data_IF_703213232815
#
_entry.id   IF_703213232815
#
_cell.length_a   1.000
_cell.length_b   1.000
_cell.length_c   1.000
_cell.angle_alpha   90.00
_cell.angle_beta   90.00
_cell.angle_gamma   90.00
#
_symmetry.space_group_name_H-M   'P 1'
#
loop_
_entity.id
_entity.type
_entity.pdbx_description
1 polymer ?
#
# COMPACT_ATOMS: atom_id res chain seq x y z
N UNK A 1 -11.38 15.84 16.00
CA UNK A 1 -11.03 14.58 14.90
C UNK A 1 -9.82 13.79 15.55
N UNK A 2 -9.97 12.64 15.83
CA UNK A 2 -8.71 11.31 16.20
C UNK A 2 -7.67 11.57 15.24
N UNK A 3 -6.71 12.09 15.98
CA UNK A 3 -4.75 12.30 15.49
C UNK A 3 -4.79 10.94 14.71
N UNK A 4 -4.76 10.28 13.43
CA UNK A 4 -4.28 9.14 13.33
C UNK A 4 -2.87 9.09 13.03
N UNK A 5 -2.43 7.61 13.64
CA UNK A 5 -1.09 7.77 12.97
C UNK A 5 -0.95 6.70 12.07
N UNK A 6 -0.24 7.52 11.17
CA UNK A 6 0.07 6.46 10.01
C UNK A 6 1.63 5.80 9.47
N UNK A 7 2.11 4.63 9.54
CA UNK A 7 3.47 4.24 9.64
C UNK A 7 3.90 4.01 7.99
N UNK A 8 4.62 4.31 7.58
CA UNK A 8 5.33 4.45 6.41
C UNK A 8 6.69 3.66 6.43
N UNK A 9 6.74 2.22 5.57
CA UNK A 9 8.03 1.46 5.56
C UNK A 9 8.75 2.52 4.57
N UNK A 10 10.12 2.60 4.81
CA UNK A 10 10.85 3.21 4.27
C UNK A 10 11.79 2.32 3.81
N UNK A 11 12.02 1.95 2.89
CA UNK A 11 13.09 1.35 1.71
C UNK A 11 14.16 1.87 0.68
N UNK A 12 15.65 1.38 0.66
CA UNK A 12 15.55 2.03 -0.96
C UNK A 12 15.39 1.37 -2.32
N UNK A 13 14.06 1.46 -2.54
CA UNK A 13 13.59 1.19 -3.81
C UNK A 13 12.21 1.88 -4.51
N UNK A 14 12.06 2.06 -5.14
CA UNK A 14 11.35 3.38 -5.66
C UNK A 14 9.79 3.04 -5.64
N UNK A 15 9.32 1.78 -5.80
CA UNK A 15 8.18 1.22 -5.40
C UNK A 15 7.81 1.64 -3.51
N UNK A 16 8.55 2.15 -2.98
CA UNK A 16 8.52 2.35 -1.49
C UNK A 16 8.31 4.23 -1.66
N UNK A 17 8.78 4.83 -2.78
CA UNK A 17 8.56 6.43 -3.09
C UNK A 17 7.06 6.55 -3.39
N UNK A 18 6.73 5.66 -4.08
CA UNK A 18 5.50 5.73 -5.06
C UNK A 18 4.33 5.60 -4.24
N UNK A 19 4.34 4.39 -2.81
CA UNK A 19 3.56 4.13 -2.09
C UNK A 19 3.36 5.06 -1.03
N UNK A 20 4.61 6.10 -0.41
CA UNK A 20 4.52 7.29 -0.03
C UNK A 20 3.66 8.33 -0.61
N UNK A 21 4.33 9.12 -2.00
CA UNK A 21 3.28 9.47 -2.72
C UNK A 21 1.64 9.04 -2.93
N UNK A 22 1.55 8.00 -2.86
CA UNK A 22 0.38 7.84 -3.08
C UNK A 22 -0.57 7.56 -1.73
N UNK A 23 -0.02 7.04 -0.89
CA UNK A 23 -0.37 7.51 0.73
C UNK A 23 -0.89 9.10 1.19
N UNK A 24 0.11 9.93 0.14
CA UNK A 24 0.07 11.45 0.35
C UNK A 24 -1.05 11.68 -0.24
N UNK A 25 -1.58 11.56 -1.13
CA UNK A 25 -2.75 11.94 -2.01
C UNK A 25 -4.04 11.65 -1.78
N UNK A 26 -3.96 10.53 -1.21
CA UNK A 26 -5.03 9.47 -1.03
C UNK A 26 -5.59 9.36 0.16
N UNK A 27 -5.11 9.31 1.16
CA UNK A 27 -5.25 8.69 2.61
C UNK A 27 -4.83 9.81 3.62
N UNK A 28 -3.75 10.68 3.34
CA UNK A 28 -3.57 11.73 4.60
C UNK A 28 -4.29 13.02 4.85
N UNK A 29 -4.65 12.95 5.67
CA UNK A 29 -5.47 14.14 5.76
C UNK A 29 -5.04 15.22 6.66
N UNK A 30 -5.62 16.66 6.88
CA UNK A 30 -4.57 17.46 8.16
C UNK A 30 -4.93 16.95 9.40
N UNK A 31 -3.93 16.96 10.44
CA UNK A 31 -3.65 16.67 11.65
C UNK A 31 -3.35 15.01 11.86
N UNK A 32 -3.26 14.33 11.00
CA UNK A 32 -2.43 13.42 10.72
C UNK A 32 -0.97 13.55 11.26
N UNK A 33 -0.62 12.26 11.52
CA UNK A 33 1.01 12.11 11.64
C UNK A 33 1.52 10.80 11.20
N UNK A 34 2.25 11.04 10.12
CA UNK A 34 3.18 10.03 8.95
C UNK A 34 4.35 10.00 9.79
N UNK A 35 4.75 8.50 10.57
CA UNK A 35 6.00 7.87 10.47
C UNK A 35 6.71 6.98 10.01
N UNK A 36 7.66 7.96 9.38
CA UNK A 36 8.96 7.25 8.05
C UNK A 36 9.48 6.27 9.16
N UNK A 37 9.09 4.54 8.80
CA UNK A 37 9.67 3.76 9.75
C UNK A 37 11.06 3.07 8.63
N UNK A 38 12.14 3.12 8.76
CA UNK A 38 13.33 2.61 7.63
C UNK A 38 13.60 1.48 9.31
N UNK A 39 13.63 -0.26 8.24
CA UNK A 39 14.33 -1.28 9.30
C UNK A 39 15.49 -1.39 8.60
N UNK A 40 16.66 -1.64 9.30
CA UNK A 40 18.19 -2.14 8.61
C UNK A 40 18.54 -3.32 9.57
N UNK A 41 19.12 -4.11 8.84
CA UNK A 41 19.68 -5.35 9.23
C UNK A 41 20.54 -5.66 10.12
N UNK A 42 20.58 -6.47 10.91
CA UNK A 42 21.19 -7.27 12.03
C UNK A 42 22.76 -7.33 11.81
N UNK A 43 23.66 -6.42 12.23
CA UNK A 43 25.28 -6.44 11.66
C UNK A 43 25.38 -7.89 12.37
N UNK A 44 26.17 -8.92 11.39
CA UNK A 44 26.51 -10.07 11.70
C UNK A 44 27.57 -10.06 12.63
N UNK A 45 28.22 -9.55 12.48
CA UNK A 45 29.29 -8.92 13.58
C UNK A 45 29.34 -7.19 14.86
N UNK A 46 29.53 -8.19 15.77
CA UNK A 46 29.28 -6.87 17.28
C UNK A 46 29.84 -5.72 16.67
N UNK A 47 30.71 -5.59 15.52
CA UNK A 47 31.07 -3.90 15.44
C UNK A 47 29.90 -2.90 15.59
N UNK A 48 30.16 -2.18 16.78
CA UNK A 48 29.37 -0.80 17.09
C UNK A 48 29.34 0.26 15.66
N UNK A 49 30.73 0.00 15.34
CA UNK A 49 30.71 0.70 14.35
C UNK A 49 29.68 1.03 12.75
N UNK A 50 30.35 -0.33 12.34
CA UNK A 50 29.23 -1.02 11.50
C UNK A 50 27.40 -0.57 11.60
N UNK A 51 27.30 -1.09 13.04
CA UNK A 51 25.46 -0.71 13.39
C UNK A 51 25.63 0.57 13.28
N UNK A 52 26.35 1.81 13.95
CA UNK A 52 26.31 3.21 13.54
C UNK A 52 25.83 3.61 12.19
N UNK A 53 26.74 3.17 11.41
CA UNK A 53 27.05 3.07 9.88
C UNK A 53 25.54 3.29 9.33
N UNK A 54 25.38 2.00 9.30
CA UNK A 54 24.01 1.11 9.09
C UNK A 54 22.47 1.91 9.76
N UNK A 55 22.54 2.37 10.58
CA UNK A 55 21.39 3.84 11.41
C UNK A 55 21.90 5.27 10.69
N UNK A 56 23.04 5.91 10.41
CA UNK A 56 22.91 6.84 9.40
C UNK A 56 22.56 6.51 8.21
N UNK A 57 22.83 5.93 7.70
CA UNK A 57 22.12 5.48 6.34
C UNK A 57 20.98 5.30 6.34
N UNK A 58 20.45 4.19 7.16
CA UNK A 58 19.11 4.24 7.44
C UNK A 58 17.89 5.81 7.73
N UNK A 59 18.71 6.34 8.79
CA UNK A 59 18.21 7.96 8.72
C UNK A 59 18.35 8.82 7.12
N UNK A 60 19.69 9.00 6.91
CA UNK A 60 19.50 9.70 6.11
C UNK A 60 18.59 9.00 4.77
N UNK A 61 18.64 8.23 4.36
CA UNK A 61 17.67 7.82 3.16
C UNK A 61 15.75 8.07 3.59
N UNK A 62 15.69 8.21 5.56
CA UNK A 62 14.30 8.36 5.70
C UNK A 62 14.00 10.10 5.30
N UNK A 63 15.07 10.63 5.69
CA UNK A 63 15.21 12.07 5.65
C UNK A 63 14.72 13.20 4.07
N UNK A 64 15.11 11.41 2.62
CA UNK A 64 15.18 11.85 1.48
C UNK A 64 13.69 11.57 1.33
N UNK A 65 12.69 10.80 2.01
CA UNK A 65 10.90 10.46 2.17
C UNK A 65 10.67 11.37 2.69
N UNK A 66 11.13 11.99 3.73
CA UNK A 66 10.85 13.22 4.22
C UNK A 66 10.24 14.24 3.48
N UNK A 67 11.43 14.41 2.87
CA UNK A 67 11.71 15.61 1.56
C UNK A 67 10.31 15.15 0.57
N UNK A 68 10.01 14.67 0.26
CA UNK A 68 8.58 14.05 -0.47
C UNK A 68 7.65 14.82 0.16
N UNK A 69 7.31 14.52 1.67
CA UNK A 69 6.37 14.91 2.20
C UNK A 69 6.16 16.82 2.77
N UNK A 70 7.14 17.11 2.37
CA UNK A 70 7.43 18.26 2.67
C UNK A 70 6.65 19.65 1.01
N UNK A 71 6.16 18.84 0.48
CA UNK A 71 5.54 18.80 -0.71
C UNK A 71 4.03 19.22 -0.22
N UNK A 72 3.53 18.77 1.15
CA UNK A 72 2.19 18.46 1.76
C UNK A 72 2.00 19.38 2.39
N UNK A 73 1.26 20.58 2.40
CA UNK A 73 1.07 21.67 3.59
C UNK A 73 0.92 21.04 5.01
N UNK A 74 1.01 21.47 6.27
CA UNK A 74 0.32 20.88 7.20
C UNK A 74 0.68 19.34 7.78
N UNK A 75 1.72 18.44 7.24
CA UNK A 75 1.41 17.18 7.71
C UNK A 75 2.70 17.59 8.81
N UNK A 76 2.48 16.06 9.93
CA UNK A 76 3.59 15.86 11.00
C UNK A 76 4.36 14.95 10.08
N UNK A 77 5.74 14.86 10.28
CA UNK A 77 6.49 13.91 9.88
C UNK A 77 7.52 13.54 10.66
N UNK A 78 7.43 12.15 10.99
CA UNK A 78 8.18 11.64 12.39
C UNK A 78 9.31 10.05 11.66
N UNK A 79 10.48 10.55 12.17
CA UNK A 79 10.87 9.26 11.42
C UNK A 79 11.77 8.64 12.48
N UNK A 80 11.58 7.30 12.33
CA UNK A 80 11.95 6.40 12.97
C UNK A 80 12.82 5.02 12.37
N UNK A 81 14.07 4.97 12.99
CA UNK A 81 14.91 3.85 12.44
C UNK A 81 15.60 3.07 13.26
N UNK A 82 15.09 1.67 12.66
CA UNK A 82 15.13 0.42 13.94
C UNK A 82 15.94 -0.79 13.63
N UNK A 83 17.10 -1.12 14.37
CA UNK A 83 17.76 -2.76 13.86
C UNK A 83 15.99 -3.43 13.86
N UNK A 84 16.44 -4.45 13.21
CA UNK A 84 15.27 -5.66 12.87
C UNK A 84 16.10 -6.18 11.83
N UNK A 85 15.08 -7.90 12.08
CA UNK A 85 14.64 -8.77 10.56
C UNK A 85 14.20 -8.50 9.31
N UNK A 86 14.75 -8.98 8.54
CA UNK A 86 14.04 -8.64 7.18
C UNK A 86 12.52 -9.36 6.89
N UNK A 87 11.91 -10.31 7.81
CA UNK A 87 10.97 -10.96 8.04
C UNK A 87 9.91 -9.79 8.73
N UNK A 88 9.99 -8.81 8.77
CA UNK A 88 9.06 -7.69 8.98
C UNK A 88 8.49 -8.57 10.60
N UNK A 89 8.92 -8.91 11.50
CA UNK A 89 8.88 -9.32 12.96
C UNK A 89 8.78 -7.78 13.70
N UNK A 90 9.75 -7.30 13.37
CA UNK A 90 10.59 -5.71 13.86
C UNK A 90 9.35 -4.57 13.18
N UNK A 91 8.94 -4.94 12.21
CA UNK A 91 7.88 -3.63 11.73
C UNK A 91 6.80 -3.84 12.50
N UNK A 92 6.35 -4.98 12.80
CA UNK A 92 5.02 -5.27 13.74
C UNK A 92 4.80 -4.81 15.03
N UNK A 93 6.55 -5.69 15.62
CA UNK A 93 6.66 -4.61 17.27
C UNK A 93 6.58 -3.09 17.29
N UNK A 94 6.89 -2.72 16.29
CA UNK A 94 7.15 -0.96 16.34
C UNK A 94 5.89 -0.32 15.30
N UNK A 95 5.13 -0.90 14.92
CA UNK A 95 3.85 -0.68 14.14
C UNK A 95 3.02 -0.36 15.40
N UNK A 96 2.93 -1.42 16.90
CA UNK A 96 2.28 -1.71 17.77
C UNK A 96 2.45 -0.85 18.54
N UNK A 97 4.28 -0.78 19.28
CA UNK A 97 4.42 0.32 20.13
C UNK A 97 3.95 1.80 19.75
N UNK A 98 4.02 1.80 18.14
CA UNK A 98 3.65 3.49 17.73
C UNK A 98 1.95 3.50 18.01
N UNK A 99 1.26 2.57 18.08
CA UNK A 99 -0.47 2.32 17.98
C UNK A 99 -0.71 3.00 16.99
N UNK A 100 0.16 2.70 16.13
CA UNK A 100 -0.45 2.83 14.20
C UNK A 100 -2.24 2.73 13.97
N UNK A 101 -2.67 3.42 13.19
CA UNK A 101 -4.19 3.17 12.78
C UNK A 101 -3.50 2.34 11.17
N UNK A 102 -2.66 2.46 10.64
CA UNK A 102 -2.77 2.12 9.29
C UNK A 102 -1.30 1.91 9.10
N UNK A 103 -0.65 1.00 8.25
CA UNK A 103 0.68 0.42 8.04
C UNK A 103 0.64 1.01 5.89
N UNK A 104 1.36 1.19 5.39
CA UNK A 104 2.02 1.89 3.84
C UNK A 104 3.04 0.77 3.88
N UNK A 105 3.15 0.50 2.82
CA UNK A 105 4.44 -0.42 2.07
C UNK A 105 4.44 -0.15 0.55
N UNK A 106 5.62 -0.26 0.00
CA UNK A 106 5.81 -0.36 -1.28
C UNK A 106 5.88 -1.85 -1.73
N UNK A 107 5.00 -2.45 -2.60
CA UNK A 107 5.45 -3.87 -2.54
C UNK A 107 5.88 -4.05 -4.61
N UNK A 108 7.49 -4.75 -3.37
CA UNK A 108 8.88 -4.94 -4.89
C UNK A 108 8.80 -6.48 -4.49
N UNK A 109 9.68 -7.20 -5.40
CA UNK A 109 9.94 -8.17 -5.00
C UNK A 109 10.51 -8.95 -4.19
N UNK A 110 11.54 -7.98 -3.52
CA UNK A 110 12.16 -8.27 -2.31
C UNK A 110 11.38 -7.61 -1.15
N UNK A 111 10.62 -7.35 -1.00
CA UNK A 111 9.24 -6.49 -0.19
C UNK A 111 9.27 -7.45 1.02
N UNK A 112 9.14 -7.69 2.57
CA UNK A 112 8.71 -8.15 3.51
C UNK A 112 7.56 -9.01 3.33
N UNK A 113 6.77 -8.42 2.54
CA UNK A 113 5.46 -8.68 2.18
C UNK A 113 5.53 -9.87 1.29
N UNK A 114 5.83 -10.04 -0.17
CA UNK A 114 6.59 -11.19 -0.97
C UNK A 114 7.50 -12.35 -0.16
N UNK A 115 8.45 -11.73 0.30
CA UNK A 115 9.09 -12.90 0.79
C UNK A 115 8.91 -13.37 1.74
N UNK A 116 8.05 -13.00 3.11
CA UNK A 116 6.91 -13.95 4.03
C UNK A 116 5.73 -14.55 3.37
N UNK A 117 5.20 -14.08 1.91
CA UNK A 117 4.32 -15.02 1.32
C UNK A 117 4.98 -16.79 1.16
N UNK A 118 6.15 -16.87 0.98
CA UNK A 118 6.73 -17.85 1.17
C UNK A 118 6.58 -18.72 2.54
N UNK A 119 6.67 -17.64 3.43
CA UNK A 119 6.88 -18.54 4.87
C UNK A 119 5.68 -18.26 5.64
N UNK A 120 4.43 -17.96 4.80
CA UNK A 120 2.58 -18.09 5.18
C UNK A 120 1.99 -18.90 5.03
N UNK A 121 2.80 -20.22 4.10
CA UNK A 121 1.94 -21.54 4.54
C UNK A 121 2.05 -21.94 5.93
N UNK A 122 2.87 -21.73 7.15
CA UNK A 122 2.91 -22.20 8.51
C UNK A 122 2.35 -20.74 9.43
N UNK A 123 2.08 -19.67 9.61
CA UNK A 123 1.69 -18.80 10.34
C UNK A 123 1.12 -17.51 9.77
N UNK A 124 0.11 -16.79 10.27
CA UNK A 124 -0.63 -15.52 9.65
C UNK A 124 0.45 -14.40 10.11
N UNK A 125 1.13 -13.67 9.51
CA UNK A 125 1.45 -12.24 9.90
C UNK A 125 0.54 -11.07 9.67
N UNK A 126 -0.41 -11.52 8.65
CA UNK A 126 -2.24 -10.84 8.49
C UNK A 126 -2.42 -10.37 9.74
N UNK A 127 -2.56 -11.62 11.50
CA UNK A 127 -2.63 -11.19 12.30
C UNK A 127 -1.79 -10.36 13.17
N UNK A 128 -0.65 -9.89 12.97
CA UNK A 128 0.62 -9.61 13.56
C UNK A 128 0.19 -7.76 14.05
N UNK A 129 -0.52 -7.43 13.02
CA UNK A 129 -0.76 -5.71 12.82
C UNK A 129 -1.86 -5.63 13.36
N UNK A 130 -1.87 -4.92 14.14
CA UNK A 130 -3.27 -4.17 15.10
C UNK A 130 -3.91 -3.22 14.35
N UNK A 131 -3.48 -2.86 12.85
CA UNK A 131 -3.98 -1.93 12.10
C UNK A 131 -3.92 -2.34 10.62
N UNK A 132 -4.79 -1.20 10.11
CA UNK A 132 -4.93 -1.61 8.53
C UNK A 132 -3.62 -1.50 7.43
N UNK A 133 -3.15 -2.48 7.18
CA UNK A 133 -2.36 -2.54 5.96
C UNK A 133 -2.53 -2.32 4.61
N UNK A 134 -1.85 -1.34 3.89
CA UNK A 134 -1.64 -1.20 2.65
C UNK A 134 -0.69 -1.18 1.63
N UNK A 135 -0.65 -2.23 0.34
CA UNK A 135 0.30 -2.45 0.10
C UNK A 135 -0.02 -2.01 -1.50
N UNK A 136 1.29 -1.23 -1.87
CA UNK A 136 1.01 -0.35 -2.82
C UNK A 136 1.75 -1.06 -4.26
N UNK A 137 1.50 -1.48 -4.87
CA UNK A 137 1.94 -2.58 -6.16
C UNK A 137 2.34 -1.16 -7.57
N UNK A 138 3.85 -0.81 -6.97
CA UNK A 138 4.33 -0.20 -8.92
C UNK A 138 3.63 -0.69 -10.23
N UNK A 139 3.03 0.22 -11.17
CA UNK A 139 2.84 -0.35 -12.39
C UNK A 139 3.70 -0.76 -13.19
N UNK A 140 3.90 -2.42 -13.34
CA UNK A 140 4.27 -2.30 -14.38
C UNK A 140 4.99 -2.11 -15.69
N UNK A 141 6.23 -1.27 -15.95
CA UNK A 141 6.55 -1.00 -17.37
C UNK A 141 5.92 -1.91 -18.65
N UNK A 142 5.38 -0.67 -19.46
CA UNK A 142 4.74 -1.62 -20.30
C UNK A 142 5.18 -2.67 -21.35
N UNK A 143 4.33 -3.88 -21.54
CA UNK A 143 5.66 -5.34 -22.57
C UNK A 143 5.71 -4.88 -23.73
N UNK A 144 6.56 -3.87 -23.75
CA UNK A 144 7.31 -3.89 -25.05
C UNK A 144 8.82 -3.72 -24.76
N UNK A 145 9.72 -4.21 -23.55
CA UNK A 145 10.70 -4.70 -23.13
C UNK A 145 10.66 -5.88 -22.21
N UNK A 146 10.26 -6.79 -22.64
CA UNK A 146 10.53 -8.13 -22.33
C UNK A 146 10.21 -9.39 -22.85
N UNK A 147 11.72 -9.20 -24.06
CA UNK A 147 11.87 -10.72 -24.50
C UNK A 147 12.98 -10.52 -23.68
N UNK A 148 12.89 -12.18 -23.16
CA UNK A 148 13.79 -13.23 -22.64
C UNK A 148 14.37 -12.09 -21.29
N UNK A 149 13.10 -12.57 -19.61
CA UNK A 149 13.06 -13.15 -18.75
C UNK A 149 12.33 -13.69 -17.77
N UNK A 150 11.95 -14.94 -18.04
CA UNK A 150 11.29 -15.87 -16.81
C UNK A 150 10.00 -15.78 -17.07
N UNK A 151 9.08 -16.32 -17.07
CA UNK A 151 7.60 -16.77 -17.06
C UNK A 151 8.13 -17.34 -15.35
N UNK A 152 7.13 -16.62 -14.65
CA UNK A 152 6.51 -17.23 -13.23
C UNK A 152 6.28 -15.93 -12.49
N UNK A 153 4.82 -16.77 -12.00
CA UNK A 153 3.55 -17.01 -11.33
C UNK A 153 2.88 -14.87 -12.21
N UNK A 154 2.41 -15.32 -13.30
CA UNK A 154 0.75 -15.10 -12.77
C UNK A 154 -0.10 -15.93 -11.99
N UNK A 155 -0.22 -15.70 -10.69
CA UNK A 155 -0.90 -16.22 -10.26
C UNK A 155 -2.38 -15.39 -9.24
N UNK A 156 -3.41 -14.90 -10.00
CA UNK A 156 -4.31 -14.92 -9.40
C UNK A 156 -4.82 -16.30 -8.96
N UNK A 157 -4.91 -16.58 -7.69
CA UNK A 157 -5.63 -17.62 -7.38
C UNK A 157 -5.99 -16.83 -5.67
N UNK A 158 -7.40 -16.71 -5.30
CA UNK A 158 -8.12 -16.71 -4.13
C UNK A 158 -7.35 -17.82 -2.80
N UNK A 159 -6.75 -16.79 -1.79
CA UNK A 159 -6.42 -17.43 -0.88
C UNK A 159 -6.93 -16.02 0.52
N UNK A 160 -7.83 -16.45 1.14
CA UNK A 160 -8.20 -15.18 2.46
C UNK A 160 -7.22 -14.49 3.00
N UNK A 161 -6.84 -13.42 2.61
CA UNK A 161 -5.81 -12.30 3.70
C UNK A 161 -6.63 -10.97 3.76
N UNK A 162 -6.55 -10.45 4.59
CA UNK A 162 -7.26 -9.18 5.01
C UNK A 162 -6.20 -8.02 4.89
N UNK A 163 -5.78 -7.78 3.75
CA UNK A 163 -5.40 -6.57 3.12
C UNK A 163 -5.66 -6.04 1.88
N UNK A 164 -5.53 -4.78 1.86
CA UNK A 164 -6.02 -3.84 0.81
C UNK A 164 -4.76 -3.76 -0.31
N UNK A 165 -4.60 -4.53 -1.12
CA UNK A 165 -3.59 -4.65 -2.33
C UNK A 165 -4.23 -3.26 -3.14
N UNK A 166 -3.43 -2.23 -3.37
CA UNK A 166 -3.62 -1.08 -4.58
C UNK A 166 -2.91 -1.30 -5.89
N UNK A 167 -3.23 -1.94 -6.49
CA UNK A 167 -2.44 -2.23 -8.26
C UNK A 167 -2.87 -0.58 -8.73
N UNK A 168 -1.57 0.43 -9.04
CA UNK A 168 -1.58 1.51 -9.24
C UNK A 168 -2.10 1.23 -10.78
N UNK A 169 -1.78 0.15 -11.66
CA UNK A 169 -2.06 -0.21 -13.37
C UNK A 169 -3.06 0.28 -13.83
N UNK A 170 -4.00 -0.43 -12.90
CA UNK A 170 -6.00 -0.50 -12.86
C UNK A 170 -6.20 0.92 -12.67
N UNK A 171 -5.56 1.98 -11.67
CA UNK A 171 -5.93 3.39 -11.67
C UNK A 171 -5.44 4.40 -12.49
N UNK A 172 -4.45 3.96 -12.91
CA UNK A 172 -3.81 4.62 -14.14
C UNK A 172 -4.13 4.46 -15.79
N UNK A 173 -4.84 3.33 -15.82
CA UNK A 173 -5.88 2.54 -16.70
C UNK A 173 -6.87 3.33 -17.17
N UNK A 174 -7.27 4.93 -16.36
CA UNK A 174 -8.79 5.27 -16.89
C UNK A 174 -8.52 5.17 -18.85
N UNK A 175 -9.30 4.44 -19.27
CA UNK A 175 -9.47 4.02 -20.88
C UNK A 175 -9.64 5.80 -21.32
N UNK A 176 -8.89 6.49 -22.27
CA UNK A 176 -8.89 7.52 -23.02
C UNK A 176 -10.32 7.40 -23.73
N UNK A 177 -10.65 6.14 -24.35
CA UNK A 177 -11.93 6.41 -24.63
C UNK A 177 -13.34 6.42 -23.45
N UNK A 178 -14.03 7.19 -23.94
CA UNK A 178 -15.25 7.39 -23.17
C UNK A 178 -16.23 6.12 -23.49
N UNK A 179 -16.63 5.17 -22.66
CA UNK A 179 -17.96 4.09 -23.01
C UNK A 179 -18.48 4.68 -23.93
N UNK A 180 -18.65 3.84 -25.69
CA UNK A 180 -19.38 4.42 -26.42
C UNK A 180 -20.74 4.49 -25.38
N UNK A 181 -21.31 5.93 -25.77
CA UNK A 181 -22.90 6.07 -25.41
C UNK A 181 -24.19 4.97 -25.54
N UNK A 182 -24.70 3.80 -25.23
CA UNK A 182 -25.12 3.22 -25.38
C UNK A 182 -26.53 4.22 -25.99
N UNK A 183 -26.89 4.08 -27.07
CA UNK A 183 -27.80 5.33 -27.95
C UNK A 183 -29.02 4.21 -26.47
N UNK A 184 -29.78 5.37 -26.36
CA UNK A 184 -30.84 5.31 -25.05
C UNK A 184 -32.24 4.82 -26.56
N UNK A 185 -32.61 3.47 -26.69
CA UNK A 185 -33.69 3.39 -27.16
C UNK A 185 -34.66 4.03 -26.89
N UNK A 186 -34.84 5.07 -27.63
CA UNK A 186 -36.34 5.51 -27.49
C UNK A 186 -37.25 4.76 -27.11
N UNK A 187 -38.23 4.48 -26.47
CA UNK A 187 -39.26 3.36 -26.57
C UNK A 187 -40.01 3.82 -27.64
N UNK A 188 -40.29 2.83 -28.68
CA UNK A 188 -40.91 3.39 -30.05
C UNK A 188 -42.45 3.84 -29.78
N UNK A 189 -42.94 3.43 -28.49
CA UNK A 189 -44.24 3.49 -27.89
C UNK A 189 -44.77 4.00 -26.73
N UNK A 190 -45.61 5.18 -26.67
CA UNK A 190 -45.61 5.81 -25.34
C UNK A 190 -46.45 5.09 -24.52
N UNK A 191 -46.95 3.59 -24.91
CA UNK A 191 -48.44 3.06 -24.24
C UNK A 191 -47.50 1.70 -24.14
N UNK A 192 -46.28 1.53 -23.60
CA UNK A 192 -45.29 0.36 -23.45
C UNK A 192 -44.84 0.71 -22.13
N UNK A 193 -45.79 1.33 -20.98
CA UNK A 193 -45.29 1.91 -20.01
C UNK A 193 -46.58 1.24 -19.38
N UNK A 194 -46.90 -0.22 -18.60
CA UNK A 194 -47.56 -0.33 -17.93
C UNK A 194 -47.47 -0.47 -16.38
N UNK A 195 -48.07 0.75 -15.97
CA UNK A 195 -48.11 1.26 -14.88
C UNK A 195 -49.11 -0.04 -14.17
N UNK A 196 -48.11 -1.19 -13.78
CA UNK A 196 -49.14 -2.23 -12.83
C UNK A 196 -49.26 -1.50 -11.65
N UNK A 197 -50.55 -0.43 -11.03
CA UNK A 197 -50.64 -0.41 -9.88
C UNK A 197 -51.12 -1.46 -9.22
N UNK A 198 -50.16 -2.43 -8.66
CA UNK A 198 -50.59 -3.11 -7.82
C UNK A 198 -52.00 -2.67 -6.73
N UNK A 199 -53.09 -3.30 -6.89
CA UNK A 199 -53.96 -2.89 -5.77
C UNK A 199 -53.62 -3.27 -4.47
N UNK A 200 -53.94 -2.65 -3.40
CA UNK A 200 -53.81 -2.63 -2.05
C UNK A 200 -54.47 -3.63 -1.53
N UNK A 201 -54.85 -4.91 -1.04
CA UNK A 201 -55.18 -5.70 -0.56
C UNK A 201 -55.54 -5.19 0.93
N UNK A 202 -56.47 -4.70 0.99
CA UNK A 202 -57.37 -4.47 2.70
C UNK A 202 -58.33 -5.71 2.77
N UNK A 203 -58.14 -5.79 3.92
CA UNK A 203 -58.66 -6.75 4.94
C UNK A 203 -58.01 -8.18 4.73
#
# INVERSE_FOLDING_TARGET
MDVRKIVVVVEDVEAARIALQWALHNIIRFGDIITLLHVYPPARSRSKNKARLLRLQGFQLALSFQHICDAFPNTKVEIVVTEGDQEGRKIASTVREIQASMLVVGLHDRSFLYNNRLAMAHNSVASNFNCRVLAIKQPAPSPLMKSMVSAAAVLDSSTSMDFSQIDLSTLLQVPETSPPKIPYRICPNPSAIIWRSRRSRRR
#
